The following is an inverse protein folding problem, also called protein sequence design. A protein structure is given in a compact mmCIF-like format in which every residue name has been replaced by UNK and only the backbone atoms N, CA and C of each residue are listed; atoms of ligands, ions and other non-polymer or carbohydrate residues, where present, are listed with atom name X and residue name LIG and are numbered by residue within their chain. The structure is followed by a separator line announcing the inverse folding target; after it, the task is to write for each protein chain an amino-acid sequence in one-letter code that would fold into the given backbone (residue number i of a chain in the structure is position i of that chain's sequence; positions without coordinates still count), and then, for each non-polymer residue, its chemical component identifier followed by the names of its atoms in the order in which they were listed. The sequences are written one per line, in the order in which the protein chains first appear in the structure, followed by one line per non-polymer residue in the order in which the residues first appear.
data_IF_577054693472
#
_entry.id   IF_577054693472
#
_cell.length_a   1.000
_cell.length_b   1.000
_cell.length_c   1.000
_cell.angle_alpha   90.00
_cell.angle_beta   90.00
_cell.angle_gamma   90.00
#
_symmetry.space_group_name_H-M   'P 1'
#
loop_
_entity.id
_entity.type
_entity.pdbx_description
1 polymer ?
#
# COMPACT_ATOMS: atom_id res chain seq x y z
N UNK A 1 -9.12 -24.88 2.19
CA UNK A 1 -9.76 -24.24 3.41
C UNK A 1 -11.17 -24.94 2.75
N UNK A 2 -12.62 -24.92 3.10
CA UNK A 2 -13.51 -25.07 2.64
C UNK A 2 -13.98 -23.94 2.16
N UNK A 3 -14.10 -22.62 3.50
CA UNK A 3 -14.48 -21.55 3.52
C UNK A 3 -13.86 -20.91 2.21
N UNK A 4 -12.41 -20.75 1.52
CA UNK A 4 -11.87 -19.92 0.73
C UNK A 4 -12.87 -20.49 -0.61
N UNK A 5 -13.28 -22.00 -0.59
CA UNK A 5 -14.21 -22.37 -2.05
C UNK A 5 -15.43 -21.28 -2.16
N UNK A 6 -16.13 -20.91 -0.67
CA UNK A 6 -17.12 -19.99 -0.91
C UNK A 6 -16.72 -18.54 -1.81
N UNK A 7 -15.86 -18.21 -1.16
CA UNK A 7 -15.11 -16.68 -1.18
C UNK A 7 -15.22 -16.40 -2.95
N UNK A 8 -15.57 -15.60 -2.83
CA UNK A 8 -15.56 -15.04 -4.60
C UNK A 8 -15.89 -13.32 -4.50
N UNK A 9 -14.57 -12.94 -5.48
CA UNK A 9 -14.39 -12.18 -5.62
C UNK A 9 -15.56 -11.16 -6.44
N UNK A 10 -15.91 -9.99 -6.01
CA UNK A 10 -17.49 -9.30 -6.55
C UNK A 10 -16.99 -8.33 -7.13
N UNK A 11 -17.09 -7.93 -8.14
CA UNK A 11 -16.76 -6.25 -9.12
C UNK A 11 -17.70 -5.63 -8.43
N UNK A 12 -16.93 -4.37 -8.24
CA UNK A 12 -17.54 -3.32 -7.19
C UNK A 12 -18.57 -2.63 -8.30
N UNK A 13 -19.43 -1.85 -7.95
CA UNK A 13 -20.53 -0.65 -9.41
C UNK A 13 -19.66 -0.02 -9.39
N UNK A 14 -18.37 0.21 -8.37
CA UNK A 14 -17.92 1.63 -8.55
C UNK A 14 -16.44 1.26 -9.10
N UNK A 15 -15.77 0.65 -10.35
CA UNK A 15 -14.86 0.33 -10.86
C UNK A 15 -13.64 1.65 -10.26
N UNK A 16 -12.26 0.82 -10.54
CA UNK A 16 -11.49 1.27 -10.60
C UNK A 16 -11.13 2.89 -11.61
N UNK A 17 -11.40 2.23 -12.74
CA UNK A 17 -11.92 3.54 -13.94
C UNK A 17 -12.43 4.45 -13.76
N UNK A 18 -13.72 4.46 -12.81
CA UNK A 18 -14.30 5.49 -12.39
C UNK A 18 -13.68 6.21 -11.33
N UNK A 19 -13.02 5.79 -10.26
CA UNK A 19 -12.30 6.53 -8.94
C UNK A 19 -11.27 6.74 -9.71
N UNK A 20 -10.24 6.64 -10.69
CA UNK A 20 -9.27 7.23 -11.21
C UNK A 20 -9.68 8.19 -11.92
N UNK A 21 -10.64 8.65 -12.45
CA UNK A 21 -11.23 9.44 -13.28
C UNK A 21 -11.89 10.65 -12.27
N UNK A 22 -12.46 9.94 -10.87
CA UNK A 22 -12.79 11.23 -10.31
C UNK A 22 -11.02 11.62 -9.44
N UNK A 23 -10.36 11.03 -9.50
CA UNK A 23 -9.43 11.24 -8.75
C UNK A 23 -8.18 12.54 -9.69
N UNK A 24 -8.34 12.08 -10.86
CA UNK A 24 -8.19 12.94 -11.80
C UNK A 24 -6.23 12.30 -11.90
N UNK A 25 -6.23 11.41 -12.26
CA UNK A 25 -5.21 10.04 -12.16
C UNK A 25 -4.99 8.83 -12.16
N UNK A 26 -4.27 8.23 -12.59
CA UNK A 26 -4.20 6.55 -12.18
C UNK A 26 -3.59 6.45 -11.15
N UNK A 27 -3.32 5.31 -10.81
CA UNK A 27 -2.89 4.53 -9.15
C UNK A 27 -1.55 3.48 -9.81
N UNK A 28 -0.83 3.81 -8.91
CA UNK A 28 0.58 3.29 -9.27
C UNK A 28 0.81 2.99 -7.37
N UNK A 29 1.53 1.83 -7.35
CA UNK A 29 2.45 1.80 -6.43
C UNK A 29 4.26 1.67 -6.34
N UNK A 30 4.50 2.96 -5.71
CA UNK A 30 5.78 3.09 -5.72
C UNK A 30 6.75 2.63 -4.48
N UNK A 31 7.41 1.67 -5.09
CA UNK A 31 8.22 0.98 -3.93
C UNK A 31 9.60 1.06 -3.46
N UNK A 32 10.09 2.11 -2.52
CA UNK A 32 11.22 2.56 -1.80
C UNK A 32 12.18 1.19 -1.50
N UNK A 33 13.19 0.35 -2.04
CA UNK A 33 14.49 -0.19 -1.41
C UNK A 33 15.42 0.28 -1.19
N UNK A 34 16.14 -0.31 0.04
CA UNK A 34 17.65 0.24 -0.14
C UNK A 34 17.66 -0.01 1.80
N UNK A 35 19.00 0.13 2.03
CA UNK A 35 19.30 -0.12 3.34
C UNK A 35 19.18 1.07 4.30
N UNK A 36 18.64 0.46 5.99
CA UNK A 36 18.58 1.51 6.87
C UNK A 36 19.85 2.83 6.50
N UNK A 37 19.46 4.22 6.71
CA UNK A 37 20.02 5.04 6.57
C UNK A 37 20.22 5.41 4.86
N UNK A 38 19.64 5.01 3.82
CA UNK A 38 20.09 5.06 2.54
C UNK A 38 19.51 6.07 2.30
N UNK A 39 18.41 7.24 3.06
CA UNK A 39 17.97 8.37 2.67
C UNK A 39 16.48 8.50 2.30
N UNK A 40 15.97 6.40 1.87
CA UNK A 40 14.88 6.33 0.82
C UNK A 40 13.82 6.74 2.13
N UNK A 41 13.39 6.65 3.21
CA UNK A 41 12.31 7.88 3.93
C UNK A 41 12.51 9.13 3.69
N UNK A 42 13.53 9.84 3.55
CA UNK A 42 13.85 10.96 3.37
C UNK A 42 12.66 11.27 1.70
N UNK A 43 13.15 10.48 1.07
CA UNK A 43 13.21 10.78 -0.76
C UNK A 43 11.50 10.46 -0.70
N UNK A 44 11.26 9.43 -0.17
CA UNK A 44 9.59 9.20 0.32
C UNK A 44 8.75 10.13 0.83
N UNK A 45 9.39 10.70 1.25
CA UNK A 45 8.09 11.71 2.54
C UNK A 45 8.54 12.80 1.82
N UNK A 46 9.39 13.34 1.07
CA UNK A 46 9.36 14.48 -0.02
C UNK A 46 8.40 14.40 -0.99
N UNK A 47 8.99 12.78 -1.90
CA UNK A 47 7.77 12.66 -2.99
C UNK A 47 6.17 12.43 -2.75
N UNK A 48 5.74 12.20 -1.60
CA UNK A 48 4.50 12.48 -0.88
C UNK A 48 3.99 13.78 -0.84
N UNK A 49 4.70 14.71 -0.27
CA UNK A 49 4.24 15.79 -0.50
C UNK A 49 4.06 16.80 -1.89
N UNK A 50 4.81 16.23 -2.62
CA UNK A 50 5.13 16.79 -3.87
C UNK A 50 3.65 16.36 -4.71
N UNK A 51 3.66 15.44 -4.60
CA UNK A 51 2.18 14.53 -5.29
C UNK A 51 1.31 15.07 -4.52
N UNK A 52 0.87 15.28 -3.21
CA UNK A 52 0.22 16.03 -2.35
C UNK A 52 -0.45 17.39 -2.93
N UNK A 53 0.52 17.89 -2.86
CA UNK A 53 0.69 19.30 -3.79
C UNK A 53 0.18 19.68 -4.89
N UNK A 54 0.67 18.60 -5.81
CA UNK A 54 -0.11 18.62 -7.33
C UNK A 54 -1.60 17.93 -7.26
N UNK A 55 -2.26 17.60 -5.97
CA UNK A 55 -3.69 17.66 -5.80
C UNK A 55 -3.68 15.75 -6.18
N UNK A 56 -3.14 15.14 -6.17
CA UNK A 56 -2.96 13.32 -6.01
C UNK A 56 -2.95 13.24 -4.99
N UNK A 57 -3.81 11.86 -4.70
CA UNK A 57 -4.37 11.14 -3.88
C UNK A 57 -3.05 10.46 -3.44
N UNK A 58 -2.59 10.40 -2.70
CA UNK A 58 -1.40 9.85 -2.17
C UNK A 58 -1.79 9.50 -0.37
N UNK A 59 -0.72 7.94 -0.16
CA UNK A 59 -0.68 7.30 0.93
C UNK A 59 1.09 7.03 0.92
N UNK A 60 1.68 7.02 1.88
CA UNK A 60 2.88 6.67 2.36
C UNK A 60 2.73 5.30 3.26
N UNK A 61 3.05 4.29 2.86
CA UNK A 61 2.73 2.58 3.62
C UNK A 61 4.89 2.69 4.30
N UNK A 62 4.85 3.15 5.81
CA UNK A 62 6.06 2.86 6.58
C UNK A 62 5.95 1.58 7.42
N UNK A 63 6.97 1.32 7.72
CA UNK A 63 7.52 0.19 8.56
C UNK A 63 6.81 0.74 9.90
N UNK A 64 7.33 1.76 10.34
CA UNK A 64 6.92 2.14 11.75
C UNK A 64 5.12 2.02 11.80
N UNK A 65 4.49 2.51 11.20
CA UNK A 65 2.84 3.05 11.05
C UNK A 65 2.39 1.58 10.78
N UNK A 66 3.03 0.83 9.86
CA UNK A 66 2.44 -0.67 9.58
C UNK A 66 2.51 -1.34 10.63
N UNK A 67 3.77 -1.27 11.65
CA UNK A 67 3.46 -2.04 12.77
C UNK A 67 3.08 -1.82 13.80
N UNK A 68 2.17 -0.83 13.67
CA UNK A 68 1.90 -0.42 14.75
C UNK A 68 0.39 -0.70 15.01
N UNK A 69 0.02 -1.07 13.51
CA UNK A 69 -1.97 -1.78 13.48
C UNK A 69 -1.21 -2.70 12.33
N UNK A 70 -1.22 -2.69 11.60
CA UNK A 70 -1.80 -4.03 10.48
C UNK A 70 -0.66 -5.10 10.94
N UNK A 71 0.77 -5.26 11.62
CA UNK A 71 1.55 -6.43 11.89
C UNK A 71 1.99 -5.95 13.02
N UNK A 72 1.27 -5.50 13.91
CA UNK A 72 1.87 -5.35 15.08
C UNK A 72 2.18 -6.63 16.18
N UNK A 73 1.54 -7.35 15.53
CA UNK A 73 2.10 -8.92 16.12
C UNK A 73 2.62 -9.68 15.35
N UNK A 74 3.85 -9.12 14.84
CA UNK A 74 5.09 -9.44 13.66
C UNK A 74 6.51 -9.05 14.27
N UNK A 75 6.97 -9.48 14.22
CA UNK A 75 8.47 -10.03 14.65
C UNK A 75 9.71 -9.50 13.94
N UNK A 76 10.59 -9.94 13.73
CA UNK A 76 11.60 -9.73 12.73
C UNK A 76 12.69 -11.11 12.53
N UNK A 77 11.77 -12.18 13.19
CA UNK A 77 11.93 -13.45 12.44
C UNK A 77 11.68 -13.54 10.53
N UNK A 78 12.92 -14.34 10.31
CA UNK A 78 12.38 -14.45 8.73
C UNK A 78 11.29 -14.66 8.29
N UNK A 79 10.54 -15.56 8.76
CA UNK A 79 8.92 -16.00 8.35
C UNK A 79 8.29 -14.17 8.99
N UNK A 80 8.70 -13.74 9.92
CA UNK A 80 7.47 -12.51 10.21
C UNK A 80 7.98 -11.23 8.97
N UNK A 81 9.15 -11.40 8.86
CA UNK A 81 9.64 -10.81 7.72
C UNK A 81 8.47 -10.71 6.52
N UNK A 82 9.12 -12.20 5.91
CA UNK A 82 8.18 -12.17 4.83
C UNK A 82 6.59 -11.91 4.78
N UNK A 83 5.96 -11.97 6.09
CA UNK A 83 4.54 -12.19 6.43
C UNK A 83 4.44 -9.97 5.91
N UNK A 84 5.26 -10.01 6.74
CA UNK A 84 5.11 -8.32 6.85
C UNK A 84 4.67 -7.43 5.44
N UNK A 85 5.94 -8.07 4.59
CA UNK A 85 5.97 -7.82 2.96
C UNK A 85 4.55 -8.37 2.58
N UNK A 86 4.26 -9.36 3.02
CA UNK A 86 3.30 -9.97 1.94
C UNK A 86 2.01 -9.08 2.44
N UNK A 87 1.54 -8.72 3.65
CA UNK A 87 0.95 -7.82 4.04
C UNK A 87 0.44 -6.20 3.95
N UNK A 88 1.91 -5.60 3.68
CA UNK A 88 1.51 -4.74 2.70
C UNK A 88 1.81 -4.59 1.29
N UNK A 89 1.97 -5.63 0.85
CA UNK A 89 1.84 -5.47 -0.70
C UNK A 89 0.00 -5.84 -1.43
N UNK A 90 0.05 -6.78 0.10
CA UNK A 90 -2.24 -6.97 0.02
C UNK A 90 -2.95 -5.34 0.23
N UNK A 91 -2.45 -4.98 1.09
CA UNK A 91 -3.11 -3.31 1.44
C UNK A 91 -3.04 -2.25 -0.06
N UNK A 92 -1.33 -2.69 -0.43
CA UNK A 92 -1.31 -1.89 -1.90
C UNK A 92 -1.93 -1.42 -3.05
N UNK A 93 -2.30 -3.23 -2.90
CA UNK A 93 -3.22 -4.13 -4.22
C UNK A 93 -4.46 -3.40 -4.08
N UNK A 94 -5.02 -2.82 -2.85
CA UNK A 94 -6.60 -2.56 -2.50
C UNK A 94 -6.32 -1.04 -2.75
N UNK A 95 -5.26 -0.27 -2.18
CA UNK A 95 -5.06 1.13 -2.11
C UNK A 95 -4.87 1.10 -3.91
N UNK A 96 -3.86 0.78 -5.24
CA UNK A 96 -4.27 0.80 -6.37
C UNK A 96 -5.63 0.86 -6.72
N UNK A 97 -6.67 -0.49 -6.55
CA UNK A 97 -7.80 -1.04 -7.42
C UNK A 97 -8.78 0.23 -6.52
N UNK A 98 -8.45 1.31 -5.36
CA UNK A 98 -9.21 2.48 -5.32
C UNK A 98 -8.91 3.88 -5.96
N UNK A 99 -7.94 3.63 -6.71
CA UNK A 99 -7.86 4.28 -7.07
C UNK A 99 -6.81 5.87 -6.61
#
# INVERSE_FOLDING_TARGET
MSESNHITWHDSEVTKKQRQHKNGHKSAVIWFTGLSGSGKSTVSVALEKELFNEGKQTYRLDGDNVRHGLNKNLGFSPEDRSENIRRIGEVAKLMVDAG
#
